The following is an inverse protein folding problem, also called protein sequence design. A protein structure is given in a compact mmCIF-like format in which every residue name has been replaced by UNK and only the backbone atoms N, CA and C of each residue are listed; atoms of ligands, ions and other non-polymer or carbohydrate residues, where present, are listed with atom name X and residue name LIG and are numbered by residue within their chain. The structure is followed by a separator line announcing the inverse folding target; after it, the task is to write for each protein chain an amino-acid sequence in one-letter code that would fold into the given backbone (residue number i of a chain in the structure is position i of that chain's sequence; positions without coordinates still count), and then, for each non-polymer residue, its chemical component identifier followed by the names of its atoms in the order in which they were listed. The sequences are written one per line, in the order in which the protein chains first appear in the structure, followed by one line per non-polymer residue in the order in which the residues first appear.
data_IF_521676170057
#
_entry.id   IF_521676170057
#
_cell.length_a   1.000
_cell.length_b   1.000
_cell.length_c   1.000
_cell.angle_alpha   90.00
_cell.angle_beta   90.00
_cell.angle_gamma   90.00
#
_symmetry.space_group_name_H-M   'P 1'
#
loop_
_entity.id
_entity.type
_entity.pdbx_description
1 polymer ?
#
# COMPACT_ATOMS: atom_id res chain seq x y z
N UNK A 1 3.12 17.78 -2.53
CA UNK A 1 2.83 16.38 -2.61
C UNK A 1 2.00 16.19 -0.89
N UNK A 2 0.96 15.55 -1.38
CA UNK A 2 0.13 15.22 -0.30
C UNK A 2 -0.13 13.76 0.20
N UNK A 3 -0.47 13.64 1.40
CA UNK A 3 -0.24 11.81 1.96
C UNK A 3 -1.37 11.94 2.99
N UNK A 4 -1.91 11.12 2.44
CA UNK A 4 -3.25 10.69 3.92
C UNK A 4 -2.85 8.96 4.02
N UNK A 5 -2.89 9.26 6.09
CA UNK A 5 -2.09 8.00 6.55
C UNK A 5 -3.42 7.27 6.97
N UNK A 6 -3.48 5.72 6.64
CA UNK A 6 -4.42 5.05 7.56
C UNK A 6 -4.66 4.68 8.87
N UNK A 7 -5.49 4.08 9.88
CA UNK A 7 -5.27 3.70 11.07
C UNK A 7 -4.37 2.92 11.50
N UNK A 8 -2.96 3.24 12.33
CA UNK A 8 -2.36 2.39 12.88
C UNK A 8 -0.71 2.57 11.86
N UNK A 9 -0.74 3.54 11.08
CA UNK A 9 0.38 3.84 10.27
C UNK A 9 1.23 4.89 10.67
N UNK A 10 2.54 4.69 10.09
CA UNK A 10 3.54 5.85 10.79
C UNK A 10 4.59 6.13 9.33
N UNK A 11 4.46 7.39 9.35
CA UNK A 11 5.58 8.05 7.90
C UNK A 11 6.34 8.87 8.64
N UNK A 12 7.94 8.26 8.24
CA UNK A 12 8.65 9.15 8.78
C UNK A 12 9.81 9.53 7.63
N UNK A 13 10.07 10.73 7.27
CA UNK A 13 10.11 11.93 6.73
C UNK A 13 11.67 12.84 7.34
N UNK A 14 12.40 13.37 6.58
CA UNK A 14 13.50 14.49 6.69
C UNK A 14 12.86 15.67 7.13
N UNK A 15 12.98 16.71 7.33
CA UNK A 15 12.76 18.44 7.97
C UNK A 15 13.11 18.73 6.57
N UNK A 16 14.57 18.01 5.66
CA UNK A 16 14.70 18.80 4.29
C UNK A 16 14.88 17.39 3.56
N UNK A 17 14.39 17.51 2.39
CA UNK A 17 14.38 16.35 1.22
C UNK A 17 16.16 16.99 0.80
N UNK A 18 17.08 15.81 0.33
CA UNK A 18 18.23 15.72 -0.70
C UNK A 18 17.73 16.41 -2.10
N UNK A 19 19.12 16.53 -2.41
CA UNK A 19 18.79 17.13 -4.32
C UNK A 19 18.58 16.13 -5.18
N UNK A 20 18.67 15.10 -4.29
CA UNK A 20 18.51 13.47 -5.64
C UNK A 20 17.54 12.94 -5.75
N UNK A 21 16.72 12.83 -4.08
CA UNK A 21 15.49 12.01 -3.69
C UNK A 21 15.11 12.38 -2.58
N UNK A 22 13.24 12.26 -2.75
CA UNK A 22 12.78 12.54 -1.72
C UNK A 22 12.32 11.51 -0.99
N UNK A 23 13.18 10.99 -0.28
CA UNK A 23 12.99 9.48 0.53
C UNK A 23 11.81 9.75 1.91
N UNK A 24 11.06 8.94 2.03
CA UNK A 24 10.44 8.71 3.36
C UNK A 24 10.02 7.14 3.50
N UNK A 25 9.62 7.20 4.86
CA UNK A 25 9.51 5.89 5.27
C UNK A 25 8.52 4.98 5.67
N UNK A 26 8.02 3.90 5.54
CA UNK A 26 5.89 3.91 5.25
C UNK A 26 6.03 2.29 6.21
N UNK A 27 5.20 2.45 7.47
CA UNK A 27 5.09 1.56 8.02
C UNK A 27 3.15 1.57 8.54
N UNK A 28 2.42 0.68 7.43
CA UNK A 28 0.73 0.76 7.27
C UNK A 28 0.34 0.97 6.46
N UNK A 29 -0.37 2.05 5.95
CA UNK A 29 -1.31 2.08 4.42
C UNK A 29 -1.37 3.84 4.46
N UNK A 30 -0.57 4.01 2.87
CA UNK A 30 -1.29 5.38 2.95
C UNK A 30 -1.36 5.43 1.67
N UNK A 31 -2.48 6.72 1.19
CA UNK A 31 -2.61 7.33 -0.30
C UNK A 31 -1.07 8.60 -0.36
N UNK A 32 -0.79 8.24 -1.68
CA UNK A 32 -0.20 9.78 -1.99
C UNK A 32 -0.11 10.12 -3.37
N UNK A 33 -0.56 11.52 -3.06
CA UNK A 33 -0.81 12.45 -4.28
C UNK A 33 0.45 12.91 -4.57
N UNK A 34 1.91 12.77 -5.52
CA UNK A 34 3.35 13.16 -5.16
C UNK A 34 3.27 14.51 -6.59
N UNK A 35 3.32 15.30 -5.95
CA UNK A 35 3.67 16.34 -6.99
C UNK A 35 4.71 16.09 -7.87
N UNK A 36 4.53 15.99 -9.23
CA UNK A 36 5.53 16.09 -10.48
C UNK A 36 7.04 16.65 -10.28
N UNK A 37 7.81 16.15 -10.35
CA UNK A 37 9.23 16.91 -10.37
C UNK A 37 10.19 15.79 -11.13
N UNK A 38 10.48 15.92 -12.26
CA UNK A 38 11.09 15.31 -13.68
C UNK A 38 12.36 14.65 -12.83
N UNK A 39 13.62 15.71 -12.35
CA UNK A 39 14.91 15.29 -11.35
C UNK A 39 14.95 15.21 -10.66
N UNK A 40 13.77 15.14 -9.70
CA UNK A 40 13.83 14.64 -8.25
C UNK A 40 12.46 13.78 -8.23
N UNK A 41 13.20 12.22 -7.95
CA UNK A 41 12.12 11.69 -7.80
C UNK A 41 11.69 10.73 -6.06
N UNK A 42 10.51 10.60 -6.01
CA UNK A 42 9.89 10.49 -4.72
C UNK A 42 10.36 8.65 -4.27
N UNK A 43 10.91 8.59 -3.49
CA UNK A 43 10.72 7.02 -2.97
C UNK A 43 10.28 6.97 -1.40
N UNK A 44 8.85 5.76 -1.64
CA UNK A 44 8.62 5.63 -0.28
C UNK A 44 9.39 3.98 -0.12
N UNK A 45 9.98 3.90 1.03
CA UNK A 45 10.43 3.23 1.57
C UNK A 45 9.38 1.56 2.49
N UNK A 46 9.25 0.66 2.26
CA UNK A 46 8.41 -0.28 3.44
C UNK A 46 8.96 -1.58 3.78
N UNK A 47 8.52 -1.92 4.84
CA UNK A 47 9.48 -2.99 5.49
C UNK A 47 9.39 -4.27 3.94
N UNK A 48 9.31 -4.51 2.97
CA UNK A 48 9.58 -5.26 2.00
C UNK A 48 10.01 -4.63 0.74
N UNK A 49 9.81 -2.79 0.43
CA UNK A 49 9.69 -2.69 -0.68
C UNK A 49 10.11 -1.35 -0.75
N UNK A 50 10.73 -1.09 -1.86
CA UNK A 50 10.79 0.12 -2.42
C UNK A 50 10.28 0.65 -3.69
N UNK A 51 9.37 1.68 -3.57
CA UNK A 51 8.65 2.14 -4.61
C UNK A 51 9.27 4.00 -4.85
N UNK A 52 9.00 4.20 -6.43
CA UNK A 52 9.58 4.98 -6.72
C UNK A 52 9.19 5.39 -7.85
N UNK A 53 8.59 6.88 -7.75
CA UNK A 53 7.66 7.86 -8.47
C UNK A 53 8.46 9.17 -9.02
N UNK A 54 7.85 9.84 -10.01
CA UNK A 54 8.30 11.21 -10.38
C UNK A 54 6.98 12.27 -10.04
N UNK A 55 5.44 11.83 -10.02
CA UNK A 55 4.63 12.59 -9.85
C UNK A 55 3.54 11.66 -10.41
N UNK A 56 2.75 10.85 -9.31
CA UNK A 56 1.91 9.90 -9.21
C UNK A 56 1.02 9.90 -8.08
N UNK A 57 -0.53 9.25 -8.38
CA UNK A 57 -1.47 8.94 -7.56
C UNK A 57 -1.43 7.83 -7.53
N UNK A 58 -1.03 7.02 -6.29
CA UNK A 58 -0.80 5.70 -5.64
C UNK A 58 -1.44 5.31 -4.39
N UNK A 59 -1.50 4.08 -3.92
CA UNK A 59 -1.78 3.27 -2.43
C UNK A 59 -0.71 2.74 -2.20
N UNK A 60 0.01 2.52 -1.13
CA UNK A 60 0.78 1.55 -0.63
C UNK A 60 0.27 0.87 0.67
N UNK A 61 -0.15 -0.27 0.78
CA UNK A 61 -0.46 -1.19 2.04
C UNK A 61 0.28 -1.90 2.32
N UNK A 62 1.47 -1.92 3.50
CA UNK A 62 2.51 -2.40 3.89
C UNK A 62 2.80 -2.48 5.36
N UNK A 63 1.79 -3.40 6.34
CA UNK A 63 1.44 -3.60 7.41
C UNK A 63 2.22 -4.80 7.47
N UNK A 64 3.13 -4.71 8.99
CA UNK A 64 4.16 -5.65 9.08
C UNK A 64 3.98 -7.34 9.01
N UNK A 65 2.56 -7.72 9.59
CA UNK A 65 1.76 -8.83 9.37
C UNK A 65 1.11 -9.14 8.07
N UNK A 66 1.26 -8.66 7.05
CA UNK A 66 0.41 -8.54 5.86
C UNK A 66 1.40 -8.64 4.59
N UNK A 67 0.92 -9.05 3.43
CA UNK A 67 1.54 -8.58 2.21
C UNK A 67 1.44 -7.41 1.61
N UNK A 68 2.67 -7.03 1.18
CA UNK A 68 3.07 -5.67 0.78
C UNK A 68 1.89 -5.33 -0.28
N UNK A 69 1.49 -4.27 -0.47
CA UNK A 69 0.62 -3.79 -1.66
C UNK A 69 0.38 -2.65 -2.42
N UNK A 70 0.85 -2.73 -3.85
CA UNK A 70 1.09 -1.20 -4.25
C UNK A 70 -0.24 -1.28 -5.03
N UNK A 71 -1.18 -0.47 -5.51
CA UNK A 71 -2.05 0.13 -6.05
C UNK A 71 -2.00 1.70 -6.50
N UNK A 72 -1.71 1.64 -8.48
CA UNK A 72 -1.62 2.80 -9.00
C UNK A 72 -2.99 3.39 -9.68
N UNK A 73 -3.07 4.73 -9.06
CA UNK A 73 -4.39 5.40 -9.68
C UNK A 73 -3.68 6.01 -11.02
N UNK A 74 -3.19 6.80 -10.93
CA UNK A 74 -2.94 8.06 -12.03
C UNK A 74 -1.03 7.80 -12.16
N UNK A 75 -0.92 7.93 -13.36
CA UNK A 75 1.03 7.85 -13.48
C UNK A 75 1.55 6.98 -13.52
N UNK A 76 2.51 6.87 -13.28
CA UNK A 76 3.66 5.55 -13.32
C UNK A 76 4.04 5.26 -12.04
N UNK A 77 4.45 3.65 -11.71
CA UNK A 77 4.98 3.73 -10.30
C UNK A 77 6.32 2.55 -10.82
N UNK A 78 7.62 2.46 -9.94
CA UNK A 78 8.32 1.42 -10.31
C UNK A 78 8.35 0.64 -9.00
N UNK A 79 8.42 -0.55 -8.79
CA UNK A 79 8.30 -0.86 -7.91
C UNK A 79 9.72 -2.03 -7.37
N UNK A 80 9.84 -2.08 -6.52
CA UNK A 80 11.89 -2.73 -6.57
C UNK A 80 11.38 -3.66 -5.29
N UNK A 81 11.40 -5.02 -5.12
CA UNK A 81 12.03 -5.35 -3.48
C UNK A 81 13.35 -5.61 -2.61
N UNK A 82 13.48 -5.01 -1.53
CA UNK A 82 14.42 -4.69 -0.90
C UNK A 82 15.87 -5.35 -1.10
N UNK A 83 15.42 -6.81 -1.30
CA UNK A 83 16.67 -7.82 -1.66
C UNK A 83 17.24 -7.05 -3.04
N UNK A 84 16.55 -6.48 -3.88
CA UNK A 84 16.79 -5.97 -5.80
C UNK A 84 16.78 -7.18 -6.10
N UNK A 85 16.12 -8.27 -6.36
CA UNK A 85 16.01 -9.10 -7.07
C UNK A 85 15.28 -8.98 -8.10
N UNK A 86 14.13 -8.61 -7.79
CA UNK A 86 12.78 -8.19 -8.15
C UNK A 86 12.18 -6.57 -8.62
N UNK A 87 11.66 -6.48 -10.30
CA UNK A 87 11.52 -5.08 -10.42
C UNK A 87 10.44 -5.27 -11.29
N UNK A 88 9.26 -4.18 -11.18
CA UNK A 88 8.32 -4.14 -11.54
C UNK A 88 7.67 -2.58 -11.68
N UNK A 89 7.16 -2.08 -13.15
CA UNK A 89 6.91 -0.77 -13.05
C UNK A 89 5.26 -1.22 -13.64
N UNK A 90 4.29 -0.38 -12.61
CA UNK A 90 2.73 -0.37 -12.56
C UNK A 90 2.49 0.64 -13.95
N UNK A 91 1.45 0.27 -14.49
CA UNK A 91 0.05 1.42 -15.64
C UNK A 91 -0.82 1.53 -14.09
N UNK A 92 -1.21 2.60 -14.14
CA UNK A 92 -2.80 2.50 -13.68
C UNK A 92 -3.92 1.79 -14.02
N UNK A 93 -4.47 1.30 -12.89
CA UNK A 93 -5.06 0.71 -12.68
C UNK A 93 -4.94 -0.69 -12.67
N UNK A 94 -2.90 -1.38 -11.97
CA UNK A 94 -2.52 -1.90 -11.72
C UNK A 94 -2.14 -2.13 -10.39
N UNK A 95 -2.27 -3.27 -9.67
CA UNK A 95 -1.63 -3.38 -8.51
C UNK A 95 -0.68 -4.34 -8.72
N UNK A 96 0.17 -4.61 -7.52
CA UNK A 96 1.51 -5.72 -7.55
C UNK A 96 0.64 -6.08 -5.90
N UNK A 97 1.56 -6.77 -5.53
CA UNK A 97 1.41 -7.59 -4.03
C UNK A 97 2.57 -8.45 -3.66
N UNK A 98 3.24 -8.28 -2.79
CA UNK A 98 4.54 -9.12 -2.37
C UNK A 98 4.76 -9.82 -1.20
N UNK A 99 4.55 -10.75 -0.17
CA UNK A 99 4.41 -11.79 0.51
C UNK A 99 5.96 -11.95 1.03
N UNK A 100 6.98 -11.45 0.68
CA UNK A 100 8.42 -11.84 0.85
C UNK A 100 9.00 -13.07 0.40
N UNK A 101 8.46 -13.94 -0.04
CA UNK A 101 8.67 -15.16 -0.12
C UNK A 101 8.06 -16.18 -1.61
N UNK A 102 7.59 -15.45 -2.53
CA UNK A 102 7.21 -15.18 -3.53
C UNK A 102 7.41 -14.33 -4.56
N UNK A 103 7.54 -13.97 -5.69
CA UNK A 103 7.67 -13.09 -6.24
C UNK A 103 6.83 -12.05 -6.64
N UNK A 104 6.85 -11.00 -7.50
CA UNK A 104 6.01 -9.80 -7.31
C UNK A 104 4.44 -10.42 -8.48
N UNK A 105 3.44 -10.50 -7.63
CA UNK A 105 2.58 -10.59 -7.96
C UNK A 105 1.56 -9.73 -8.74
N UNK A 106 1.57 -9.18 -10.13
CA UNK A 106 1.13 -8.60 -10.86
C UNK A 106 -0.61 -8.71 -11.18
N UNK A 107 -1.75 -7.85 -10.46
CA UNK A 107 -2.91 -7.91 -10.94
C UNK A 107 -3.24 -6.80 -11.67
N UNK A 108 -4.15 -6.72 -12.52
CA UNK A 108 -4.92 -5.84 -13.69
C UNK A 108 -6.35 -5.71 -13.53
N UNK A 109 -6.79 -4.05 -14.18
CA UNK A 109 -8.06 -3.91 -14.32
C UNK A 109 -9.00 -3.83 -12.89
N UNK A 110 -7.76 -3.16 -12.03
CA UNK A 110 -8.17 -2.63 -10.26
C UNK A 110 -9.22 -1.45 -10.63
N UNK A 111 -10.19 -1.42 -9.40
CA UNK A 111 -10.93 -0.31 -9.59
C UNK A 111 -10.15 0.55 -8.14
N UNK A 112 -9.69 1.44 -8.22
CA UNK A 112 -8.75 2.14 -8.12
C UNK A 112 -9.50 3.36 -6.76
N UNK A 113 -10.80 3.61 -7.10
CA UNK A 113 -11.39 4.26 -6.43
C UNK A 113 -12.24 3.01 -5.10
N UNK A 114 -11.48 2.15 -5.47
CA UNK A 114 -11.95 1.10 -3.80
C UNK A 114 -11.09 1.66 -2.39
N UNK A 115 -9.97 1.32 -3.41
CA UNK A 115 -8.65 1.99 -2.67
C UNK A 115 -8.42 3.03 -1.99
N UNK A 116 -9.28 4.03 -1.98
CA UNK A 116 -9.84 5.73 -1.83
C UNK A 116 -10.53 5.78 -0.28
N UNK A 117 -11.69 4.69 -0.02
CA UNK A 117 -12.80 4.70 0.50
C UNK A 117 -12.23 4.67 1.76
N UNK A 118 -10.78 3.97 1.88
CA UNK A 118 -10.89 4.35 3.33
C UNK A 118 -10.41 5.90 4.19
N UNK A 119 -9.98 7.00 2.77
CA UNK A 119 -9.95 8.06 3.18
C UNK A 119 -11.32 8.97 3.97
N UNK A 120 -12.01 8.28 3.19
CA UNK A 120 -13.40 8.75 3.81
C UNK A 120 -14.26 7.89 4.77
N UNK A 121 -13.29 7.48 5.17
CA UNK A 121 -14.35 6.50 6.72
C UNK A 121 -14.70 5.16 6.62
N UNK A 122 -14.89 5.27 5.18
CA UNK A 122 -15.64 3.74 4.21
C UNK A 122 -14.73 2.53 4.23
N UNK A 123 -15.10 0.95 3.85
CA UNK A 123 -14.87 0.27 3.50
C UNK A 123 -15.05 -0.73 2.33
N UNK A 124 -14.46 -0.87 1.12
CA UNK A 124 -14.35 -1.87 0.66
C UNK A 124 -13.86 -3.40 1.10
N UNK A 125 -14.61 -4.35 0.65
CA UNK A 125 -13.90 -5.71 0.91
C UNK A 125 -14.18 -6.58 -0.46
N UNK A 126 -13.94 -6.79 -0.47
CA UNK A 126 -14.19 -7.30 -2.42
C UNK A 126 -13.05 -8.79 -2.47
N UNK A 127 -13.60 -9.97 -2.29
CA UNK A 127 -12.97 -11.26 -2.52
C UNK A 127 -12.17 -11.52 -1.01
N UNK A 128 -12.46 -10.86 -0.08
CA UNK A 128 -11.45 -10.87 0.98
C UNK A 128 -11.64 -11.78 1.88
N UNK A 129 -10.79 -12.36 2.45
CA UNK A 129 -10.69 -13.71 3.99
C UNK A 129 -11.41 -12.10 5.17
N UNK A 130 -12.34 -13.29 6.12
CA UNK A 130 -12.66 -12.95 7.07
C UNK A 130 -11.30 -12.26 8.04
N UNK A 131 -10.17 -13.13 7.86
CA UNK A 131 -9.34 -12.69 9.21
C UNK A 131 -8.47 -11.56 8.19
N UNK A 132 -8.61 -11.07 7.44
CA UNK A 132 -8.28 -10.08 6.56
C UNK A 132 -9.55 -8.59 7.40
N UNK A 133 -10.34 -8.57 6.78
CA UNK A 133 -11.78 -8.00 7.43
C UNK A 133 -11.29 -7.43 8.65
N UNK A 134 -11.36 -8.53 10.04
CA UNK A 134 -11.00 -8.63 11.05
C UNK A 134 -10.05 -7.68 11.58
N UNK A 135 -8.56 -7.62 10.67
CA UNK A 135 -7.60 -7.44 10.98
C UNK A 135 -7.63 -5.59 10.61
N UNK A 136 -8.40 -4.95 9.29
CA UNK A 136 -8.62 -4.06 8.70
C UNK A 136 -9.72 -2.93 9.65
N UNK A 137 -10.60 -4.37 10.66
CA UNK A 137 -11.25 -3.53 11.61
C UNK A 137 -11.22 -3.05 12.82
N UNK A 138 -10.34 -4.08 13.26
CA UNK A 138 -9.46 -3.86 14.72
C UNK A 138 -8.58 -2.60 14.49
N UNK A 139 -7.84 -2.51 13.48
CA UNK A 139 -6.89 -1.72 13.48
C UNK A 139 -8.04 -0.28 13.06
N UNK A 140 -9.18 -0.04 12.63
CA UNK A 140 -10.19 1.17 12.23
C UNK A 140 -10.59 1.55 13.50
N UNK A 141 -11.30 0.82 14.38
CA UNK A 141 -11.74 1.08 15.53
C UNK A 141 -11.23 0.61 16.47
N UNK A 142 -10.27 0.06 16.99
CA UNK A 142 -9.18 0.21 18.09
C UNK A 142 -9.73 -0.71 18.79
N UNK A 143 -10.47 -2.21 18.41
CA UNK A 143 -10.80 -2.95 19.04
C UNK A 143 -10.21 -4.48 19.02
N UNK A 144 -10.13 -5.49 19.39
CA UNK A 144 -10.18 -6.47 19.43
C UNK A 144 -11.56 -7.53 18.99
N UNK A 145 -11.29 -8.04 18.29
CA UNK A 145 -12.28 -9.45 17.21
C UNK A 145 -11.66 -10.77 17.57
N UNK A 146 -12.59 -11.73 18.26
CA UNK A 146 -12.18 -13.06 18.48
C UNK A 146 -12.90 -13.50 17.33
N UNK A 147 -12.41 -14.25 16.12
CA UNK A 147 -13.31 -15.53 15.80
C UNK A 147 -13.33 -16.93 16.35
N UNK A 148 -14.45 -17.20 17.04
CA UNK A 148 -14.71 -17.90 17.44
C UNK A 148 -14.57 -19.67 16.89
N UNK A 149 -15.22 -19.65 15.70
CA UNK A 149 -14.79 -20.71 15.04
C UNK A 149 -14.00 -19.97 13.82
N UNK A 150 -12.68 -20.79 13.79
CA UNK A 150 -11.67 -20.77 12.93
C UNK A 150 -11.69 -20.92 11.98
N UNK A 151 -12.47 -22.26 11.44
CA UNK A 151 -13.15 -22.23 10.11
C UNK A 151 -13.78 -21.32 8.85
N UNK A 152 -14.13 -20.44 9.83
CA UNK A 152 -14.17 -18.90 9.05
C UNK A 152 -13.59 -18.05 8.65
N UNK A 153 -12.10 -18.46 8.59
CA UNK A 153 -10.77 -17.22 9.15
C UNK A 153 -10.75 -17.20 7.65
N UNK A 154 -10.76 -18.04 6.70
CA UNK A 154 -10.45 -18.32 5.31
C UNK A 154 -11.60 -18.29 4.31
N UNK A 155 -13.04 -17.76 4.96
CA UNK A 155 -13.76 -17.70 4.24
C UNK A 155 -13.71 -16.08 3.67
N UNK A 156 -14.29 -16.34 2.47
CA UNK A 156 -13.94 -15.20 1.39
C UNK A 156 -15.63 -14.39 1.15
N UNK A 157 -15.62 -12.99 1.66
CA UNK A 157 -16.39 -12.42 1.65
C UNK A 157 -16.30 -11.42 0.64
N UNK A 158 -17.48 -10.61 -0.04
CA UNK A 158 -17.54 -8.99 -0.95
C UNK A 158 -19.02 -8.47 -0.62
#
# INVERSE_FOLDING_TARGET
TKIWLNSQSKLIYPTQFSDKERNVRLEGEAFFDVAHKEHLPFVVHSPLLAIKVLGTKFNVKAYFDEKSVVTLAEGKVEVETNDCKNRLTLKPNEQVSYSGSSGLALEKNINTNTVKLWMKGEGAFIQCRLDHIVRDLERKFDVKIVITDYSLSSEVFT
#
